data_IF_157500510603
#
_entry.id   IF_157500510603
#
_cell.length_a   1.000
_cell.length_b   1.000
_cell.length_c   1.000
_cell.angle_alpha   90.00
_cell.angle_beta   90.00
_cell.angle_gamma   90.00
#
_symmetry.space_group_name_H-M   'P 1'
#
loop_
_entity.id
_entity.type
_entity.pdbx_description
1 polymer ?
#
# COMPACT_ATOMS: atom_id res chain seq x y z
N UNK A 1 41.12 1.81 -18.10
CA UNK A 1 41.26 1.36 -19.32
C UNK A 1 39.74 1.88 -19.73
N UNK A 2 39.99 2.23 -20.45
CA UNK A 2 38.36 2.31 -21.24
C UNK A 2 37.84 0.99 -22.03
N UNK A 3 35.99 1.14 -21.97
CA UNK A 3 35.65 -0.31 -22.29
C UNK A 3 34.32 0.27 -23.16
N UNK A 4 34.11 0.39 -24.17
CA UNK A 4 33.35 0.50 -25.32
C UNK A 4 32.27 -0.25 -25.38
N UNK A 5 32.03 -1.40 -25.10
CA UNK A 5 30.88 -2.26 -24.60
C UNK A 5 30.17 -1.93 -23.32
N UNK A 6 30.98 -1.23 -22.00
CA UNK A 6 30.50 -0.98 -21.12
C UNK A 6 30.26 0.30 -21.27
N UNK A 7 30.42 1.22 -21.97
CA UNK A 7 30.16 2.82 -22.45
C UNK A 7 28.92 2.35 -22.70
N UNK A 8 28.60 1.81 -24.07
CA UNK A 8 27.74 1.58 -25.03
C UNK A 8 25.88 0.45 -24.23
N UNK A 9 26.27 0.14 -23.27
CA UNK A 9 25.62 -0.51 -22.24
C UNK A 9 24.91 0.91 -21.19
N UNK A 10 26.07 1.88 -20.61
CA UNK A 10 25.30 2.71 -19.83
C UNK A 10 24.74 3.62 -20.33
N UNK A 11 25.05 4.20 -21.76
CA UNK A 11 24.30 5.04 -22.92
C UNK A 11 22.89 4.65 -23.10
N UNK A 12 22.72 3.44 -23.11
CA UNK A 12 21.21 2.97 -23.37
C UNK A 12 20.81 2.89 -22.11
N UNK A 13 21.40 2.20 -20.86
CA UNK A 13 20.08 2.51 -19.82
C UNK A 13 20.21 3.83 -19.19
N UNK A 14 21.24 4.74 -19.73
CA UNK A 14 20.63 6.56 -19.49
C UNK A 14 19.43 6.79 -20.55
N UNK A 15 19.76 6.52 -21.83
CA UNK A 15 18.63 6.91 -22.39
C UNK A 15 17.25 6.20 -22.05
N UNK A 16 17.45 5.26 -21.81
CA UNK A 16 15.80 4.19 -21.17
C UNK A 16 15.39 5.05 -20.21
N UNK A 17 16.18 5.11 -19.13
CA UNK A 17 16.13 5.93 -17.56
C UNK A 17 15.77 7.37 -17.85
N UNK A 18 15.95 8.13 -18.97
CA UNK A 18 16.11 9.87 -18.90
C UNK A 18 15.20 10.40 -18.26
N UNK A 19 13.67 9.40 -18.31
CA UNK A 19 12.69 10.40 -17.56
C UNK A 19 12.57 9.61 -15.87
N UNK A 20 13.57 9.09 -15.84
CA UNK A 20 13.49 8.45 -13.87
C UNK A 20 14.24 9.05 -13.50
N UNK A 21 13.91 10.03 -12.96
CA UNK A 21 14.61 11.16 -11.78
C UNK A 21 14.83 10.84 -10.58
N UNK A 22 14.86 9.49 -10.10
CA UNK A 22 14.83 8.87 -8.67
C UNK A 22 16.71 8.53 -8.42
N UNK A 23 16.31 9.12 -7.09
CA UNK A 23 17.86 9.02 -6.34
C UNK A 23 18.86 8.56 -6.70
N UNK A 24 18.19 7.03 -6.53
CA UNK A 24 18.15 5.34 -6.64
C UNK A 24 19.54 5.34 -8.21
N UNK A 25 18.54 5.78 -9.14
CA UNK A 25 18.81 5.76 -10.20
C UNK A 25 19.59 6.64 -11.11
N UNK A 26 19.66 7.78 -10.33
CA UNK A 26 20.86 8.91 -10.75
C UNK A 26 22.65 8.32 -9.81
N UNK A 27 22.43 8.06 -8.41
CA UNK A 27 23.77 7.69 -8.30
C UNK A 27 24.37 6.20 -7.88
N UNK A 28 25.18 6.17 -8.49
CA UNK A 28 25.35 4.94 -8.79
C UNK A 28 25.80 4.00 -7.37
N UNK A 29 26.43 4.68 -6.96
CA UNK A 29 27.03 4.49 -5.20
C UNK A 29 25.75 3.88 -4.25
N UNK A 30 24.84 4.84 -4.44
CA UNK A 30 23.39 3.79 -3.77
C UNK A 30 22.80 3.48 -4.41
N UNK A 31 22.70 3.38 -5.75
CA UNK A 31 21.84 2.21 -6.30
C UNK A 31 22.71 0.60 -5.98
N UNK A 32 24.05 0.61 -6.07
CA UNK A 32 24.92 -0.79 -5.64
C UNK A 32 24.66 -0.98 -3.79
N UNK A 33 24.76 0.25 -3.43
CA UNK A 33 24.23 -0.26 -1.99
C UNK A 33 22.84 -0.80 -1.32
N UNK A 34 21.82 -0.37 -2.11
CA UNK A 34 20.34 -0.62 -1.94
C UNK A 34 20.26 -2.40 -2.61
N UNK A 35 20.64 -2.33 -3.87
CA UNK A 35 20.84 -3.55 -4.49
C UNK A 35 21.66 -4.67 -3.57
N UNK A 36 23.00 -4.67 -3.12
CA UNK A 36 23.15 -4.87 -2.69
C UNK A 36 22.90 -5.31 -1.28
N UNK A 37 22.15 -4.62 -0.60
CA UNK A 37 21.12 -4.75 0.98
C UNK A 37 19.94 -5.98 0.89
N UNK A 38 19.27 -5.24 -0.13
CA UNK A 38 17.97 -5.97 -1.25
C UNK A 38 18.59 -7.78 -1.30
N UNK A 39 19.76 -7.46 -2.06
CA UNK A 39 20.40 -9.29 -2.37
C UNK A 39 20.85 -10.13 -0.75
N UNK A 40 21.14 -9.17 0.15
CA UNK A 40 21.58 -9.93 1.26
C UNK A 40 20.12 -10.08 2.07
N UNK A 41 19.07 -9.72 1.73
CA UNK A 41 17.51 -9.87 2.25
C UNK A 41 17.30 -8.81 3.84
N UNK A 42 17.83 -7.93 3.45
CA UNK A 42 17.69 -6.74 3.96
C UNK A 42 16.62 -5.77 3.93
N UNK A 43 15.39 -5.36 5.25
CA UNK A 43 14.37 -4.90 4.76
C UNK A 43 14.85 -3.32 4.14
N UNK A 44 13.66 -2.74 3.34
CA UNK A 44 13.90 -1.36 3.40
C UNK A 44 14.75 0.09 4.54
N UNK A 45 13.92 -0.41 5.81
CA UNK A 45 14.08 0.41 6.68
C UNK A 45 15.50 0.23 7.12
N UNK A 46 16.16 -1.35 7.09
CA UNK A 46 17.18 -1.37 7.79
C UNK A 46 18.53 -1.02 6.71
N UNK A 47 18.20 -1.04 5.66
CA UNK A 47 19.02 -0.38 4.18
C UNK A 47 18.93 0.90 4.61
N UNK A 48 18.23 2.14 4.68
CA UNK A 48 17.94 3.16 5.06
C UNK A 48 18.58 3.42 6.74
N UNK A 49 18.45 2.46 7.22
CA UNK A 49 19.06 3.24 8.59
C UNK A 49 20.52 2.83 8.99
N UNK A 50 20.83 1.88 7.97
CA UNK A 50 22.19 1.12 7.94
C UNK A 50 23.50 2.62 7.25
N UNK A 51 22.66 3.15 6.23
CA UNK A 51 23.29 4.15 5.50
C UNK A 51 23.35 5.57 6.31
N UNK A 52 22.72 5.73 7.28
CA UNK A 52 22.63 7.06 8.06
C UNK A 52 24.24 6.44 8.98
N UNK A 53 24.50 4.92 9.50
CA UNK A 53 25.60 4.98 10.52
C UNK A 53 27.30 4.37 9.31
N UNK A 54 27.07 3.70 7.97
CA UNK A 54 28.33 3.72 7.29
C UNK A 54 28.78 4.82 6.63
N UNK A 55 27.86 5.95 6.62
CA UNK A 55 27.72 7.08 5.74
C UNK A 55 27.76 8.26 6.28
N UNK A 56 27.55 8.74 8.08
CA UNK A 56 27.08 9.91 8.45
C UNK A 56 27.07 11.34 7.94
N UNK A 57 28.39 11.55 7.34
CA UNK A 57 28.76 13.25 6.77
C UNK A 57 28.23 13.39 4.89
N UNK A 58 27.67 12.21 4.91
CA UNK A 58 27.24 11.74 2.96
C UNK A 58 26.13 12.06 2.52
N UNK A 59 25.39 13.57 2.43
CA UNK A 59 24.04 13.12 1.90
C UNK A 59 23.98 12.86 0.80
N UNK A 60 24.81 12.44 -0.32
CA UNK A 60 24.04 11.44 -1.61
C UNK A 60 23.98 10.17 -0.83
N UNK A 61 24.95 9.59 -0.16
CA UNK A 61 24.47 7.96 0.79
C UNK A 61 23.20 8.32 1.68
N UNK A 62 22.22 9.07 1.18
CA UNK A 62 21.40 9.11 2.26
C UNK A 62 19.79 9.10 1.57
N UNK A 63 19.04 7.93 2.37
CA UNK A 63 17.66 8.04 1.77
C UNK A 63 16.55 7.50 2.33
N UNK A 64 15.44 7.77 1.94
CA UNK A 64 14.23 7.08 3.04
C UNK A 64 13.75 5.90 2.41
N UNK A 65 13.41 4.69 3.62
CA UNK A 65 12.79 3.77 3.11
C UNK A 65 11.73 3.39 1.84
N UNK A 66 11.08 4.50 1.97
CA UNK A 66 9.96 4.70 1.17
C UNK A 66 10.38 5.22 -0.06
N UNK A 67 11.43 5.85 -0.32
CA UNK A 67 11.91 5.91 -1.75
C UNK A 67 12.79 5.45 -1.87
N UNK A 68 12.91 4.24 -1.51
CA UNK A 68 13.38 2.53 -1.64
C UNK A 68 12.27 1.92 -2.30
N UNK A 69 11.10 1.83 -1.64
CA UNK A 69 10.04 1.33 -1.54
C UNK A 69 9.33 1.99 -3.45
N UNK A 70 8.99 3.31 -3.37
CA UNK A 70 8.73 4.34 -4.68
C UNK A 70 9.69 3.91 -5.69
N UNK A 71 11.03 3.43 -5.42
CA UNK A 71 12.33 3.27 -6.69
C UNK A 71 11.40 1.21 -6.85
N UNK A 72 11.27 0.67 -6.22
CA UNK A 72 10.99 -0.62 -6.33
C UNK A 72 9.16 -1.08 -7.47
N UNK A 73 8.41 -0.29 -6.77
CA UNK A 73 7.20 -0.34 -6.86
C UNK A 73 6.71 0.66 -8.17
N UNK A 74 7.32 1.95 -8.07
CA UNK A 74 7.39 2.87 -9.47
C UNK A 74 6.38 2.22 -10.79
N UNK A 75 7.56 0.80 -11.63
CA UNK A 75 7.55 0.15 -12.66
C UNK A 75 7.07 -1.01 -12.51
N UNK A 76 6.41 -2.31 -11.63
CA UNK A 76 5.93 -3.34 -11.22
C UNK A 76 6.65 -4.34 -12.23
N UNK A 77 5.86 -3.90 -13.60
CA UNK A 77 5.86 -4.76 -14.58
C UNK A 77 7.35 -4.83 -15.31
N UNK A 78 8.28 -4.01 -15.20
CA UNK A 78 9.73 -3.95 -15.55
C UNK A 78 10.64 -5.05 -15.11
N UNK A 79 10.74 -5.96 -15.31
CA UNK A 79 11.83 -7.43 -15.88
C UNK A 79 12.62 -6.90 -14.49
N UNK A 80 13.96 -6.12 -13.86
CA UNK A 80 14.19 -5.48 -12.94
C UNK A 80 13.37 -5.85 -11.56
N UNK A 81 12.39 -4.25 -11.55
CA UNK A 81 11.64 -4.21 -10.71
C UNK A 81 10.51 -5.44 -10.41
N UNK A 82 10.32 -6.90 -11.20
CA UNK A 82 10.06 -8.15 -10.55
C UNK A 82 11.02 -8.92 -9.58
N UNK A 83 12.44 -8.17 -10.37
CA UNK A 83 13.39 -9.13 -9.63
C UNK A 83 13.41 -8.55 -8.11
N UNK A 84 13.61 -7.02 -8.03
CA UNK A 84 13.32 -6.46 -6.71
C UNK A 84 12.37 -7.07 -5.71
N UNK A 85 10.91 -6.99 -6.44
CA UNK A 85 9.98 -7.16 -5.72
C UNK A 85 9.96 -8.50 -4.76
N UNK A 86 10.94 -9.25 -5.59
CA UNK A 86 11.08 -10.87 -4.92
C UNK A 86 11.86 -10.83 -4.08
N UNK A 87 13.27 -9.67 -3.49
CA UNK A 87 14.29 -9.92 -2.68
C UNK A 87 13.27 -9.32 -2.04
N UNK A 88 12.39 -8.75 -1.96
CA UNK A 88 11.79 -7.76 -0.42
C UNK A 88 11.00 -8.71 0.57
N UNK A 89 11.65 -8.87 1.69
CA UNK A 89 10.99 -9.86 2.98
C UNK A 89 9.26 -9.68 3.14
N UNK A 90 9.06 -8.50 2.94
CA UNK A 90 7.48 -8.47 3.44
C UNK A 90 7.24 -7.46 2.09
N UNK A 91 6.89 -8.03 0.82
CA UNK A 91 6.02 -7.53 -0.42
C UNK A 91 4.82 -7.29 -0.42
N UNK A 92 4.61 -6.15 -0.45
CA UNK A 92 2.83 -6.01 -0.63
C UNK A 92 2.34 -6.28 -1.88
N UNK A 93 1.58 -7.34 -1.94
CA UNK A 93 0.72 -8.34 -2.59
C UNK A 93 -0.27 -6.99 -3.46
N UNK A 94 -0.13 -6.40 -4.49
CA UNK A 94 -0.91 -5.24 -5.13
C UNK A 94 -2.28 -4.96 -3.99
N UNK A 95 -2.56 -3.97 -3.83
CA UNK A 95 -4.10 -3.82 -3.33
C UNK A 95 -4.95 -4.54 -4.52
N UNK A 96 -5.91 -5.17 -4.19
CA UNK A 96 -6.66 -5.39 -5.32
C UNK A 96 -7.88 -4.57 -5.42
N UNK A 97 -7.97 -3.84 -6.42
CA UNK A 97 -8.87 -3.08 -6.66
C UNK A 97 -10.19 -3.84 -6.55
N UNK A 98 -10.71 -3.22 -5.56
CA UNK A 98 -12.32 -4.59 -5.07
C UNK A 98 -13.23 -3.84 -6.12
N UNK A 99 -13.03 -5.15 -7.14
CA UNK A 99 -13.98 -5.63 -8.06
C UNK A 99 -15.33 -4.88 -7.65
N UNK A 100 -15.90 -3.44 -8.14
CA UNK A 100 -17.34 -2.77 -7.65
C UNK A 100 -18.15 -4.45 -7.97
N UNK A 101 -18.53 -5.42 -6.98
CA UNK A 101 -19.59 -6.33 -7.20
C UNK A 101 -20.51 -5.23 -7.99
N UNK A 102 -21.24 -4.84 -9.18
CA UNK A 102 -22.59 -4.81 -9.06
C UNK A 102 -23.46 -5.51 -8.50
N UNK A 103 -24.16 -4.31 -7.47
CA UNK A 103 -24.87 -4.50 -6.07
C UNK A 103 -25.89 -5.80 -7.16
N UNK A 104 -25.83 -7.04 -6.32
CA UNK A 104 -27.35 -7.79 -6.23
C UNK A 104 -27.96 -6.81 -5.44
N UNK A 105 -28.95 -5.76 -5.83
CA UNK A 105 -29.60 -4.78 -4.70
C UNK A 105 -30.22 -5.44 -3.86
N UNK A 106 -31.31 -4.71 -2.90
CA UNK A 106 -31.01 -5.32 -1.32
C UNK A 106 -32.45 -6.49 -1.86
N UNK A 107 -31.76 -7.77 -1.00
CA UNK A 107 -33.17 -8.68 -0.87
C UNK A 107 -34.29 -8.23 -0.13
N UNK A 108 -34.25 -6.95 0.93
CA UNK A 108 -35.10 -6.53 1.58
C UNK A 108 -36.36 -6.18 0.97
N UNK A 109 -37.39 -6.80 1.39
CA UNK A 109 -38.57 -6.56 0.26
C UNK A 109 -39.08 -5.59 1.30
N UNK A 110 -39.56 -4.36 0.75
CA UNK A 110 -40.41 -3.03 1.31
C UNK A 110 -38.85 -2.20 2.08
N UNK A 111 -37.91 -2.25 1.98
CA UNK A 111 -36.45 -1.92 2.59
C UNK A 111 -36.71 -0.13 2.66
N UNK A 112 -37.08 0.17 3.47
CA UNK A 112 -37.35 1.76 4.30
C UNK A 112 -35.44 2.41 4.01
N UNK A 113 -35.10 3.67 3.35
CA UNK A 113 -33.75 4.03 3.70
C UNK A 113 -33.73 4.47 4.77
N UNK A 114 -32.71 4.46 5.73
CA UNK A 114 -32.07 5.16 6.58
C UNK A 114 -31.95 6.66 6.19
N UNK A 115 -32.11 7.13 5.15
CA UNK A 115 -32.03 8.60 4.74
C UNK A 115 -33.64 9.13 5.32
N UNK A 116 -34.79 8.36 4.74
CA UNK A 116 -35.52 8.30 5.13
C UNK A 116 -36.30 8.43 6.75
N UNK A 117 -35.30 8.80 8.00
CA UNK A 117 -35.85 8.87 9.30
C UNK A 117 -36.13 10.51 9.49
N UNK A 118 -36.98 10.17 10.18
CA UNK A 118 -37.02 11.06 11.12
C UNK A 118 -36.01 12.59 11.54
N UNK A 119 -36.07 13.54 10.90
CA UNK A 119 -34.98 14.61 11.82
C UNK A 119 -34.40 14.54 12.98
N UNK A 120 -35.77 14.19 14.19
CA UNK A 120 -35.45 14.75 15.26
C UNK A 120 -34.88 13.04 15.92
N UNK A 121 -34.61 12.01 15.72
CA UNK A 121 -34.10 10.90 15.98
C UNK A 121 -32.10 11.24 15.64
N UNK A 122 -31.69 11.87 15.25
CA UNK A 122 -30.19 12.47 14.84
C UNK A 122 -30.46 12.90 16.36
N UNK A 123 -30.97 14.34 17.02
CA UNK A 123 -30.73 14.09 18.10
C UNK A 123 -30.25 13.51 19.12
N UNK A 124 -30.95 12.02 19.10
CA UNK A 124 -30.88 11.25 20.36
C UNK A 124 -31.16 11.12 21.77
N UNK A 125 -31.97 12.47 21.46
CA UNK A 125 -32.56 12.47 22.54
C UNK A 125 -33.54 11.94 23.54
N UNK A 126 -34.10 11.32 22.70
CA UNK A 126 -35.34 10.21 23.51
C UNK A 126 -34.94 8.63 23.20
N UNK A 127 -35.61 7.68 24.29
CA UNK A 127 -34.84 6.08 24.40
C UNK A 127 -35.95 5.62 23.36
N UNK A 128 -34.81 4.04 22.95
CA UNK A 128 -36.00 3.82 21.83
C UNK A 128 -35.70 3.35 20.56
N UNK A 129 -34.98 4.20 19.96
CA UNK A 129 -34.34 4.12 18.63
C UNK A 129 -33.11 3.42 18.45
N UNK A 130 -33.55 1.80 18.06
CA UNK A 130 -32.48 0.89 17.76
C UNK A 130 -31.97 1.10 16.50
N UNK A 131 -30.90 0.59 16.75
CA UNK A 131 -30.02 0.04 15.49
C UNK A 131 -29.08 -1.01 15.26
N UNK A 132 -29.50 -1.78 14.30
CA UNK A 132 -28.98 -2.96 14.08
C UNK A 132 -28.13 -3.47 12.61
N UNK A 133 -26.37 -3.59 13.17
CA UNK A 133 -26.02 -4.34 12.27
C UNK A 133 -26.08 -5.87 12.08
N UNK A 134 -25.92 -6.14 10.36
CA UNK A 134 -26.09 -7.87 9.92
C UNK A 134 -24.88 -7.81 9.35
N UNK A 135 -23.85 -8.65 10.03
CA UNK A 135 -23.02 -9.32 8.82
C UNK A 135 -23.06 -10.86 8.87
N UNK A 136 -23.32 -10.88 7.15
CA UNK A 136 -23.64 -12.08 6.71
C UNK A 136 -22.20 -12.97 5.89
N UNK A 137 -21.59 -13.91 6.46
CA UNK A 137 -20.34 -14.80 6.54
C UNK A 137 -20.95 -15.56 5.40
N UNK A 138 -19.40 -16.20 4.11
CA UNK A 138 -19.40 -16.26 3.33
C UNK A 138 -20.54 -17.30 2.93
N UNK A 139 -21.24 -17.70 1.54
CA UNK A 139 -22.45 -18.90 1.68
C UNK A 139 -23.64 -18.93 2.85
N UNK A 140 -23.87 -17.61 3.57
CA UNK A 140 -24.93 -17.31 4.24
C UNK A 140 -24.37 -18.92 5.62
N UNK A 141 -23.62 -19.26 5.70
CA UNK A 141 -23.07 -20.30 6.67
C UNK A 141 -22.93 -19.77 8.07
N UNK A 142 -22.39 -18.34 8.17
CA UNK A 142 -23.06 -17.94 9.61
C UNK A 142 -23.20 -16.67 9.41
N UNK A 143 -23.80 -16.07 10.46
CA UNK A 143 -24.25 -14.02 10.61
C UNK A 143 -23.85 -13.96 12.09
N UNK A 144 -23.27 -12.68 12.01
CA UNK A 144 -23.02 -12.04 13.23
C UNK A 144 -24.56 -10.71 12.97
N UNK A 145 -24.80 -10.24 13.86
CA UNK A 145 -25.99 -9.69 14.39
C UNK A 145 -25.37 -8.34 15.66
N UNK A 146 -25.38 -7.03 15.53
CA UNK A 146 -25.43 -6.12 16.51
C UNK A 146 -26.90 -5.08 16.86
N UNK A 147 -27.23 -5.30 18.02
CA UNK A 147 -28.25 -4.46 18.04
C UNK A 147 -28.28 -3.25 19.00
N UNK A 148 -28.07 -1.86 18.57
CA UNK A 148 -27.77 -1.12 19.80
C UNK A 148 -28.70 0.10 19.92
N UNK A 149 -29.42 0.42 21.47
CA UNK A 149 -30.30 1.67 21.63
C UNK A 149 -29.20 2.75 20.92
N UNK A 150 -29.89 3.92 20.66
CA UNK A 150 -29.26 5.30 19.98
C UNK A 150 -28.80 5.79 21.14
N UNK A 151 -29.37 6.32 22.09
CA UNK A 151 -29.26 7.36 23.33
C UNK A 151 -28.55 6.92 24.63
N UNK A 152 -28.92 5.01 25.37
CA UNK A 152 -28.28 5.10 26.37
C UNK A 152 -27.09 3.84 25.48
N UNK A 153 -26.58 3.43 24.57
CA UNK A 153 -25.57 2.93 23.69
C UNK A 153 -26.07 1.40 24.47
N UNK A 154 -26.94 1.09 24.93
CA UNK A 154 -26.98 -0.39 25.25
C UNK A 154 -26.95 -1.13 24.48
N UNK A 155 -26.09 -2.55 24.32
CA UNK A 155 -25.88 -3.27 23.21
C UNK A 155 -26.63 -4.52 23.82
N UNK A 156 -26.74 -5.41 22.29
CA UNK A 156 -27.38 -6.80 22.41
C UNK A 156 -26.44 -7.59 20.95
#
# INVERSE_FOLDING_TARGET
>A
KYDAHLAQWNAKDDYLNKRNLDKISTYNALKFYVYKGLLKGWIPEQISGRLKIDYPNNTLMSISHEAIYRHIYTRPQASLNKKLIKLLTRKKTRRWAIKNKRGKGSKIRNQVSIHNRPKHIELRNEVGHWEGDLIIGKGQKSAIGTIVERKSRYTL
#
